data_IF_440543075493
#
_entry.id   IF_440543075493
#
_cell.length_a   1.000
_cell.length_b   1.000
_cell.length_c   1.000
_cell.angle_alpha   90.00
_cell.angle_beta   90.00
_cell.angle_gamma   90.00
#
_symmetry.space_group_name_H-M   'P 1'
#
loop_
_entity.id
_entity.type
_entity.pdbx_description
1 polymer ?
#
# COMPACT_ATOMS: atom_id res chain seq x y z
N UNK A 1 13.94 6.37 0.50
CA UNK A 1 13.63 4.85 0.32
C UNK A 1 13.81 4.66 1.97
N UNK A 2 13.37 3.79 2.38
CA UNK A 2 13.36 3.02 3.97
C UNK A 2 14.73 2.24 3.84
N UNK A 3 15.43 2.82 4.90
CA UNK A 3 17.18 2.05 4.65
C UNK A 3 16.79 0.94 5.44
N UNK A 4 16.38 0.98 6.32
CA UNK A 4 15.85 0.13 7.28
C UNK A 4 15.38 -1.32 7.19
N UNK A 5 15.08 -1.62 5.60
CA UNK A 5 14.14 -2.39 4.97
C UNK A 5 14.56 -2.96 3.64
N UNK A 6 15.90 -2.40 3.14
CA UNK A 6 16.07 -2.30 1.88
C UNK A 6 16.56 -3.65 1.68
N UNK A 7 17.40 -4.39 2.84
CA UNK A 7 18.28 -6.03 2.20
C UNK A 7 16.91 -6.81 3.63
N UNK A 8 16.06 -6.51 3.92
CA UNK A 8 15.13 -7.57 4.45
C UNK A 8 13.72 -7.54 4.35
N UNK A 9 13.30 -7.12 3.05
CA UNK A 9 11.63 -7.75 2.81
C UNK A 9 11.16 -8.72 2.07
N UNK A 10 11.82 -9.86 3.11
CA UNK A 10 10.81 -11.58 2.74
C UNK A 10 10.18 -11.76 3.96
N UNK A 11 10.58 -11.06 5.51
CA UNK A 11 10.33 -11.11 6.64
C UNK A 11 8.68 -11.05 6.82
N UNK A 12 8.03 -10.60 8.37
CA UNK A 12 6.91 -10.32 8.53
C UNK A 12 6.62 -8.90 8.08
N UNK A 13 5.53 -8.67 7.95
CA UNK A 13 5.13 -7.19 7.63
C UNK A 13 4.86 -6.37 9.17
N UNK A 14 4.53 -7.13 10.31
CA UNK A 14 4.48 -6.43 11.36
C UNK A 14 5.64 -6.08 11.93
N UNK A 15 7.28 -6.63 11.63
CA UNK A 15 8.20 -6.57 11.82
C UNK A 15 9.22 -5.36 11.04
N UNK A 16 8.43 -5.67 9.86
CA UNK A 16 8.98 -3.97 8.66
C UNK A 16 8.40 -3.41 8.55
N UNK A 17 6.84 -3.22 9.53
CA UNK A 17 6.18 -2.11 9.63
C UNK A 17 6.81 -1.38 11.15
N UNK A 18 6.92 -2.17 12.34
CA UNK A 18 7.81 -1.60 13.42
C UNK A 18 8.90 -0.78 12.77
N UNK A 19 9.93 -1.63 12.13
CA UNK A 19 11.37 -0.92 11.58
C UNK A 19 11.21 0.18 11.20
N UNK A 20 10.29 0.45 10.01
CA UNK A 20 10.01 1.81 9.12
C UNK A 20 8.80 2.71 10.51
N UNK A 21 8.41 2.34 11.38
CA UNK A 21 7.93 3.17 12.96
C UNK A 21 9.06 3.76 13.11
N UNK A 22 10.05 3.02 13.83
CA UNK A 22 11.31 3.54 14.51
C UNK A 22 12.19 4.30 13.37
N UNK A 23 12.42 4.17 11.99
CA UNK A 23 13.01 5.30 11.25
C UNK A 23 12.16 6.65 11.36
N UNK A 24 10.85 6.19 10.43
CA UNK A 24 9.92 7.80 10.33
C UNK A 24 10.20 8.45 12.18
N UNK A 25 9.78 7.74 13.28
CA UNK A 25 10.06 8.73 14.72
C UNK A 25 11.62 9.05 14.43
N UNK A 26 12.19 8.50 14.20
CA UNK A 26 13.83 9.18 14.46
C UNK A 26 13.97 10.54 13.66
N UNK A 27 13.38 9.96 12.16
CA UNK A 27 13.37 11.04 11.11
C UNK A 27 12.26 12.28 12.02
N UNK A 28 11.20 12.35 12.38
CA UNK A 28 10.59 13.35 12.57
C UNK A 28 10.97 14.07 13.73
N UNK A 29 11.44 13.52 14.28
CA UNK A 29 12.12 14.01 16.08
C UNK A 29 13.75 14.82 15.75
N UNK A 30 14.26 14.57 14.81
CA UNK A 30 15.56 14.96 13.84
C UNK A 30 14.90 16.50 13.42
N UNK A 31 13.87 16.35 13.01
CA UNK A 31 13.27 17.63 12.41
C UNK A 31 12.64 18.75 13.40
N UNK A 32 11.86 18.06 14.16
CA UNK A 32 11.19 18.82 15.34
C UNK A 32 12.09 19.38 16.20
N UNK A 33 13.57 18.97 16.55
CA UNK A 33 14.61 19.78 17.29
C UNK A 33 15.15 20.90 16.61
N UNK A 34 15.50 20.28 15.17
CA UNK A 34 16.01 21.52 14.21
C UNK A 34 14.80 22.76 14.41
N UNK A 35 13.78 22.60 14.22
CA UNK A 35 12.66 23.40 14.32
C UNK A 35 12.46 24.39 15.43
N UNK A 36 12.65 23.65 16.78
CA UNK A 36 12.42 24.67 18.17
C UNK A 36 13.54 25.17 18.36
N UNK A 37 14.81 25.00 17.95
CA UNK A 37 16.33 25.45 17.62
C UNK A 37 16.14 26.95 17.21
N UNK A 38 15.50 26.55 16.20
CA UNK A 38 15.60 28.23 14.63
C UNK A 38 14.42 29.38 14.32
N UNK A 39 12.98 28.50 15.28
CA UNK A 39 12.36 29.64 15.01
C UNK A 39 11.10 28.40 14.94
N UNK A 40 9.66 29.84 14.75
CA UNK A 40 8.34 29.45 14.74
C UNK A 40 7.71 27.80 13.55
N UNK A 41 7.17 26.93 14.78
CA UNK A 41 6.86 25.94 13.93
C UNK A 41 5.47 25.93 13.53
N UNK A 42 6.08 25.58 11.99
CA UNK A 42 4.72 25.56 10.68
C UNK A 42 4.11 24.01 11.30
N UNK A 43 2.92 23.86 10.99
CA UNK A 43 2.23 22.70 10.84
C UNK A 43 3.33 21.24 10.21
N UNK A 44 3.64 20.56 10.72
CA UNK A 44 3.99 19.31 10.51
C UNK A 44 3.29 18.38 9.62
N UNK A 45 3.62 18.23 8.28
CA UNK A 45 2.71 17.62 7.44
C UNK A 45 3.49 16.27 6.85
N UNK A 46 3.69 14.91 7.43
CA UNK A 46 4.01 13.77 7.23
C UNK A 46 3.43 12.77 6.07
N UNK A 47 4.01 12.76 4.94
CA UNK A 47 3.83 12.10 4.21
C UNK A 47 3.96 11.16 3.32
N UNK A 48 3.69 9.92 3.13
CA UNK A 48 4.01 8.41 2.58
C UNK A 48 3.97 8.17 1.42
N UNK A 49 5.00 7.82 0.50
CA UNK A 49 4.87 6.98 -1.10
C UNK A 49 5.14 5.44 -0.70
N UNK A 50 4.38 5.03 -0.58
CA UNK A 50 4.43 3.24 -1.07
C UNK A 50 4.25 2.80 -2.05
N UNK A 51 5.30 2.34 -2.54
CA UNK A 51 5.07 0.90 -4.04
C UNK A 51 5.14 -0.20 -3.21
N UNK A 52 4.06 -1.45 -4.35
CA UNK A 52 3.85 -2.62 -3.99
C UNK A 52 3.77 -3.01 -2.75
N UNK A 53 4.53 -3.89 -1.98
CA UNK A 53 4.63 -4.27 -0.62
C UNK A 53 4.79 -2.94 0.12
N UNK A 54 5.57 -1.59 -0.28
CA UNK A 54 5.79 -1.03 0.77
C UNK A 54 4.62 -0.36 1.24
N UNK A 55 3.31 -0.62 0.70
CA UNK A 55 1.88 0.08 0.93
C UNK A 55 1.25 -0.71 2.36
N UNK A 56 1.65 -1.74 2.52
CA UNK A 56 1.58 -2.71 3.59
C UNK A 56 2.29 -2.69 4.78
N UNK A 57 3.55 -2.30 4.53
CA UNK A 57 4.82 -2.05 5.78
C UNK A 57 4.63 -0.35 6.04
N UNK A 58 4.07 0.46 5.57
CA UNK A 58 3.32 2.02 5.89
C UNK A 58 2.13 1.59 6.79
N UNK A 59 1.24 1.03 6.24
CA UNK A 59 0.13 0.86 6.76
C UNK A 59 0.62 -0.12 8.23
N UNK A 60 0.95 -0.85 8.16
CA UNK A 60 1.83 -1.57 9.34
C UNK A 60 2.51 -0.90 10.72
N UNK A 61 3.30 0.46 10.28
CA UNK A 61 3.85 1.14 10.61
C UNK A 61 3.38 2.41 11.59
N UNK A 62 2.03 2.74 10.66
CA UNK A 62 1.08 3.80 10.85
C UNK A 62 0.02 2.90 12.06
N UNK A 63 0.12 1.17 12.00
CA UNK A 63 -0.81 0.97 13.09
C UNK A 63 -0.10 -0.05 14.43
N UNK A 64 1.13 0.74 14.48
CA UNK A 64 2.64 0.79 15.61
C UNK A 64 1.97 1.37 16.40
N UNK A 65 2.02 1.11 17.68
CA UNK A 65 1.39 1.93 18.77
C UNK A 65 2.87 3.26 19.36
N UNK A 66 3.57 3.03 18.62
CA UNK A 66 4.95 4.30 18.72
C UNK A 66 4.51 5.46 17.97
N UNK A 67 3.67 4.98 16.65
CA UNK A 67 3.39 6.12 15.91
C UNK A 67 2.46 7.22 16.38
N UNK A 68 1.96 6.31 17.55
CA UNK A 68 0.32 6.99 17.76
C UNK A 68 0.40 8.52 18.42
N UNK A 69 2.02 9.19 18.62
CA UNK A 69 1.97 10.55 19.00
C UNK A 69 2.29 11.59 17.61
N UNK A 70 2.30 10.40 16.49
CA UNK A 70 2.12 11.23 15.20
C UNK A 70 1.43 11.12 14.38
N UNK A 71 0.59 10.63 14.39
CA UNK A 71 -0.93 10.33 13.80
C UNK A 71 -1.36 11.60 13.19
N UNK A 72 -1.72 12.37 13.91
CA UNK A 72 -2.35 13.69 13.71
C UNK A 72 -1.76 14.54 12.46
N UNK A 73 -0.62 14.06 12.33
CA UNK A 73 0.48 15.04 11.55
C UNK A 73 0.68 14.44 10.09
N UNK A 74 -0.27 13.14 9.96
CA UNK A 74 -0.04 12.52 8.36
C UNK A 74 -1.26 13.58 7.41
N UNK A 75 -0.90 13.49 6.44
CA UNK A 75 -1.30 14.41 5.35
C UNK A 75 -1.65 14.18 4.40
N UNK A 76 -0.61 13.23 3.72
CA UNK A 76 -1.15 12.53 1.76
C UNK A 76 -0.33 11.01 2.02
N UNK A 77 -1.43 10.27 2.03
CA UNK A 77 -0.68 8.97 1.32
C UNK A 77 -0.87 8.55 -0.05
N UNK A 78 0.03 8.47 -0.82
CA UNK A 78 0.48 7.75 -2.38
C UNK A 78 0.58 6.49 -2.26
N UNK A 79 -0.55 5.47 -2.96
CA UNK A 79 -0.52 4.09 -2.80
C UNK A 79 -0.39 3.66 -4.47
N UNK A 80 1.32 3.15 -4.79
CA UNK A 80 1.08 2.86 -6.23
C UNK A 80 1.16 1.43 -6.12
N UNK A 81 0.57 0.83 -6.39
CA UNK A 81 0.36 -0.77 -7.00
C UNK A 81 0.31 -1.21 -5.38
N UNK A 82 -1.09 -0.92 -4.52
CA UNK A 82 -0.44 -1.47 -3.23
C UNK A 82 -1.33 -2.68 -2.80
N UNK A 83 -1.01 -3.98 -2.57
CA UNK A 83 -1.82 -5.25 -2.69
C UNK A 83 -2.63 -4.90 -1.34
N UNK A 84 -3.88 -3.81 -1.29
CA UNK A 84 -4.50 -3.58 0.26
C UNK A 84 -5.40 -4.27 0.51
N UNK A 85 -5.86 -5.19 -0.34
CA UNK A 85 -6.75 -6.31 -0.10
C UNK A 85 -6.39 -7.64 -0.56
N UNK A 86 -4.73 -7.85 -0.79
CA UNK A 86 -4.05 -8.93 -0.42
C UNK A 86 -4.61 -9.97 -2.36
N UNK A 87 -4.13 -10.61 -1.89
CA UNK A 87 -4.23 -11.91 -2.92
C UNK A 87 -5.70 -12.83 -3.28
N UNK A 88 -6.15 -12.42 -3.04
CA UNK A 88 -7.63 -13.45 -2.20
C UNK A 88 -7.92 -13.69 -3.76
N UNK A 89 -8.37 -12.42 -4.74
CA UNK A 89 -9.17 -12.83 -5.97
C UNK A 89 -7.92 -12.53 -7.13
N UNK A 90 -6.75 -13.05 -7.69
CA UNK A 90 -6.04 -12.94 -8.41
C UNK A 90 -6.05 -13.55 -9.75
N UNK A 91 -6.43 -13.12 -10.77
CA UNK A 91 -6.59 -13.27 -11.96
C UNK A 91 -6.18 -13.67 -13.02
N UNK A 92 -3.98 -14.06 -12.61
CA UNK A 92 -3.44 -14.39 -13.26
C UNK A 92 -2.62 -15.50 -13.26
N UNK A 93 -2.99 -16.37 -13.72
CA UNK A 93 -3.12 -18.00 -13.35
C UNK A 93 -1.21 -18.40 -13.48
N UNK A 94 -0.35 -17.60 -14.55
CA UNK A 94 0.97 -17.76 -13.90
C UNK A 94 1.64 -17.05 -12.40
N UNK A 95 1.55 -15.90 -12.23
CA UNK A 95 1.19 -15.06 -11.16
C UNK A 95 1.01 -16.10 -10.10
N UNK A 96 -0.24 -16.73 -9.82
CA UNK A 96 -0.61 -17.90 -9.24
C UNK A 96 0.38 -19.32 -8.58
N UNK A 97 0.83 -19.26 -10.25
CA UNK A 97 2.01 -20.73 -10.12
C UNK A 97 3.09 -20.72 -9.51
N UNK A 98 3.60 -18.93 -9.93
CA UNK A 98 4.75 -18.58 -9.36
C UNK A 98 4.66 -18.94 -7.75
N UNK A 99 3.50 -17.59 -7.28
CA UNK A 99 3.40 -17.45 -6.26
C UNK A 99 3.08 -18.52 -5.03
N UNK A 100 2.21 -19.57 -5.35
CA UNK A 100 2.10 -20.86 -5.01
C UNK A 100 4.08 -21.99 -4.94
N UNK A 101 4.99 -21.68 -5.88
CA UNK A 101 6.02 -21.81 -5.64
C UNK A 101 6.84 -21.28 -5.02
N UNK A 102 6.56 -20.09 -4.47
CA UNK A 102 7.21 -18.90 -3.69
C UNK A 102 7.10 -19.33 -2.02
N UNK A 103 6.06 -19.68 -2.28
CA UNK A 103 5.03 -20.22 -0.85
C UNK A 103 6.05 -21.11 -0.25
N UNK A 104 6.44 -22.32 -1.19
CA UNK A 104 7.06 -23.37 -0.50
C UNK A 104 8.59 -23.05 0.17
N UNK A 105 9.12 -22.07 -0.33
CA UNK A 105 10.23 -21.62 0.24
C UNK A 105 10.34 -20.85 1.67
N UNK A 106 11.15 -21.84 2.56
CA UNK A 106 11.35 -21.59 3.75
C UNK A 106 12.14 -19.87 3.68
N UNK A 107 11.13 -18.90 4.56
CA UNK A 107 12.10 -17.20 4.97
C UNK A 107 10.61 -16.50 3.41
N UNK A 108 9.41 -16.58 3.18
CA UNK A 108 8.58 -15.68 2.78
C UNK A 108 6.95 -15.88 3.73
N UNK A 109 7.36 -15.28 4.67
CA UNK A 109 5.96 -15.01 5.96
C UNK A 109 5.04 -14.25 5.22
N UNK A 110 5.86 -13.01 5.02
CA UNK A 110 5.33 -12.04 4.15
C UNK A 110 4.01 -12.27 2.59
N UNK A 111 4.39 -13.48 2.22
CA UNK A 111 3.42 -14.13 0.80
C UNK A 111 2.74 -14.72 1.78
N UNK A 112 2.72 -15.47 3.14
CA UNK A 112 1.51 -15.99 3.85
C UNK A 112 0.97 -15.04 4.11
N UNK A 113 1.41 -13.55 4.36
CA UNK A 113 0.28 -13.01 4.78
C UNK A 113 -0.25 -12.32 3.18
N UNK A 114 0.30 -11.93 2.79
CA UNK A 114 -0.35 -11.32 1.28
C UNK A 114 -1.64 -11.81 0.63
N UNK A 115 -1.23 -13.28 1.28
CA UNK A 115 -2.20 -14.17 0.06
C UNK A 115 -3.33 -15.01 1.66
N UNK A 116 -3.51 -14.45 2.76
CA UNK A 116 -3.78 -14.69 3.97
C UNK A 116 -3.90 -16.24 4.62
N UNK A 117 -2.69 -16.37 3.97
CA UNK A 117 -2.38 -17.98 4.46
C UNK A 117 -1.89 -17.79 5.77
N UNK A 118 -1.24 -16.87 6.61
CA UNK A 118 -0.95 -16.76 7.54
C UNK A 118 -1.29 -17.41 8.92
N UNK A 119 -2.61 -17.68 8.81
CA UNK A 119 -3.00 -18.23 10.27
C UNK A 119 -4.58 -18.95 9.91
N UNK A 120 -4.96 -20.66 10.05
CA UNK A 120 -5.60 -20.95 9.74
C UNK A 120 -7.26 -20.66 9.90
N UNK A 121 -7.31 -19.20 10.95
CA UNK A 121 -8.66 -18.87 11.03
C UNK A 121 -8.42 -17.33 10.08
N UNK A 122 -8.78 -16.93 9.12
CA UNK A 122 -8.85 -15.94 8.32
C UNK A 122 -8.99 -14.75 8.93
N UNK A 123 -9.97 -14.38 10.19
CA UNK A 123 -9.93 -13.27 10.86
C UNK A 123 -8.62 -13.10 11.85
N UNK A 124 -8.26 -13.82 12.15
CA UNK A 124 -6.66 -13.87 12.50
C UNK A 124 -5.46 -13.57 12.05
N UNK A 125 -5.70 -13.41 10.61
CA UNK A 125 -4.37 -13.39 9.28
C UNK A 125 -4.37 -11.53 9.45
N UNK A 126 -2.78 -11.59 9.64
CA UNK A 126 -2.46 -10.15 9.63
C UNK A 126 -3.20 -9.22 8.53
N UNK A 127 -3.59 -9.57 7.23
CA UNK A 127 -3.96 -8.31 6.31
C UNK A 127 -5.37 -8.14 6.85
N UNK A 128 -5.85 -9.29 7.32
CA UNK A 128 -7.38 -8.61 7.56
C UNK A 128 -7.72 -8.12 8.89
N UNK A 129 -6.55 -8.06 9.85
CA UNK A 129 -6.54 -7.58 10.71
C UNK A 129 -6.14 -5.89 11.02
N UNK A 130 -4.97 -5.80 9.58
CA UNK A 130 -4.40 -4.61 9.21
C UNK A 130 -5.69 -3.89 8.73
N UNK A 131 -6.73 -4.30 8.07
CA UNK A 131 -7.56 -3.66 7.13
C UNK A 131 -8.27 -3.02 8.65
N UNK A 132 -8.49 -3.93 9.48
CA UNK A 132 -9.67 -3.02 11.15
C UNK A 132 -8.79 -2.21 11.81
N UNK A 133 -7.44 -2.02 11.39
CA UNK A 133 -7.03 -0.61 11.99
C UNK A 133 -6.71 0.61 11.29
N UNK A 134 -6.92 2.12 11.94
CA UNK A 134 -7.43 3.10 11.30
C UNK A 134 -6.04 3.23 10.57
N UNK A 135 -5.25 2.80 9.52
CA UNK A 135 -3.83 3.12 8.60
C UNK A 135 -4.44 4.20 7.97
N UNK A 136 -5.65 4.54 7.43
CA UNK A 136 -6.05 5.44 6.53
C UNK A 136 -6.48 6.25 6.90
N UNK A 137 -7.44 6.32 7.78
CA UNK A 137 -8.19 7.19 8.38
C UNK A 137 -7.55 8.84 8.81
N UNK A 138 -6.29 8.28 9.41
CA UNK A 138 -5.62 9.58 9.82
C UNK A 138 -5.00 10.87 8.27
N UNK A 139 -5.11 10.06 7.32
CA UNK A 139 -4.93 10.48 6.11
C UNK A 139 -5.72 11.43 5.13
N UNK A 140 -5.08 13.16 5.51
CA UNK A 140 -6.39 14.03 4.49
C UNK A 140 -6.05 13.68 3.06
N UNK A 141 -5.31 13.47 2.54
CA UNK A 141 -5.58 12.85 1.38
C UNK A 141 -4.93 11.30 1.26
N UNK A 142 -5.68 10.90 0.31
CA UNK A 142 -5.45 9.20 -0.15
C UNK A 142 -5.32 9.13 -1.57
N UNK A 143 -4.12 8.89 -2.17
CA UNK A 143 -4.12 8.70 -3.80
C UNK A 143 -3.91 7.23 -4.04
N UNK A 144 -4.91 6.76 -4.49
CA UNK A 144 -4.47 5.00 -4.91
C UNK A 144 -3.63 5.16 -6.64
N UNK A 145 -2.98 4.80 -6.71
CA UNK A 145 -2.42 4.88 -8.40
C UNK A 145 -2.40 3.11 -8.80
N UNK A 146 -2.98 2.99 -10.12
CA UNK A 146 -2.69 1.39 -10.71
C UNK A 146 -2.80 1.37 -11.63
N UNK A 147 -2.31 0.20 -12.14
CA UNK A 147 -2.19 -0.12 -14.13
C UNK A 147 -3.26 -0.74 -14.19
N UNK A 148 -3.93 -1.38 -14.71
CA UNK A 148 -5.10 -2.72 -15.43
C UNK A 148 -3.85 -3.58 -15.93
N UNK A 149 -2.34 -2.98 -16.54
CA UNK A 149 -1.48 -4.12 -17.44
C UNK A 149 -0.65 -4.54 -15.79
N UNK A 150 -0.86 -4.32 -14.78
CA UNK A 150 -0.27 -4.44 -13.36
C UNK A 150 -0.59 -6.11 -13.24
N UNK A 151 0.61 -6.80 -14.02
CA UNK A 151 0.05 -8.68 -13.60
C UNK A 151 0.66 -9.31 -12.11
N UNK A 152 1.24 -8.21 -11.41
CA UNK A 152 1.61 -8.90 -10.26
C UNK A 152 0.90 -8.45 -9.03
N UNK A 153 0.01 -7.27 -8.89
CA UNK A 153 -1.08 -6.66 -8.05
C UNK A 153 -2.37 -7.15 -8.74
N UNK A 154 -3.51 -7.24 -7.73
CA UNK A 154 -4.58 -7.41 -8.32
C UNK A 154 -4.76 -6.13 -7.99
N UNK A 155 -5.68 -5.52 -9.53
CA UNK A 155 -6.08 -4.36 -9.78
C UNK A 155 -7.24 -4.11 -8.96
N UNK A 156 -8.11 -4.52 -8.62
CA UNK A 156 -8.87 -4.23 -7.65
C UNK A 156 -8.19 -4.59 -5.85
N UNK A 157 -7.54 -4.63 -5.61
CA UNK A 157 -6.46 -5.05 -4.21
C UNK A 157 -5.99 -3.24 -4.79
N UNK A 158 -4.88 -2.53 -5.59
CA UNK A 158 -4.21 -1.81 -5.29
C UNK A 158 -5.52 -0.39 -5.26
N UNK A 159 -6.82 -0.78 -5.74
CA UNK A 159 -7.34 0.60 -5.75
C UNK A 159 -8.87 0.57 -4.36
N UNK A 160 -8.47 -0.65 -3.90
CA UNK A 160 -9.34 -0.41 -2.52
C UNK A 160 -10.69 -1.10 -3.43
N UNK A 161 -11.15 -1.65 -4.15
CA UNK A 161 -12.02 -2.17 -5.01
C UNK A 161 -13.03 -3.60 -4.21
N UNK A 162 -14.08 -3.89 -5.07
CA UNK A 162 -14.73 -4.49 -5.30
C UNK A 162 -14.43 -5.31 -6.57
N UNK A 163 -14.26 -6.99 -6.73
CA UNK A 163 -14.33 -7.24 -8.61
C UNK A 163 -15.36 -8.29 -8.39
N UNK A 164 -15.43 -8.61 -9.96
CA UNK A 164 -16.47 -9.54 -10.09
C UNK A 164 -16.56 -10.93 -9.48
N UNK A 165 -15.19 -11.74 -9.44
CA UNK A 165 -14.94 -12.63 -8.69
C UNK A 165 -15.56 -12.93 -7.18
N UNK A 166 -15.35 -11.43 -6.42
CA UNK A 166 -15.96 -11.39 -5.19
C UNK A 166 -17.70 -11.28 -4.77
N UNK A 167 -18.21 -10.85 -6.18
CA UNK A 167 -19.88 -10.17 -6.25
C UNK A 167 -20.75 -11.33 -6.37
N UNK A 168 -19.98 -12.80 -6.68
CA UNK A 168 -20.65 -14.00 -6.92
C UNK A 168 -19.73 -15.18 -5.56
N UNK A 169 -19.07 -14.67 -4.69
CA UNK A 169 -18.33 -15.78 -3.77
C UNK A 169 -18.80 -15.25 -2.65
N UNK A 170 -19.93 -16.34 -2.36
CA UNK A 170 -20.29 -16.69 -1.10
C UNK A 170 -19.95 -17.58 0.22
N UNK A 171 -18.71 -17.64 -0.08
CA UNK A 171 -17.88 -18.47 0.56
C UNK A 171 -17.55 -17.92 2.44
N UNK A 172 -17.05 -18.09 3.34
CA UNK A 172 -16.21 -17.21 4.21
C UNK A 172 -15.15 -16.63 3.57
N UNK A 173 -14.65 -16.90 2.58
CA UNK A 173 -12.92 -15.63 1.76
C UNK A 173 -13.89 -14.84 1.16
N UNK A 174 -14.94 -14.81 0.43
CA UNK A 174 -15.73 -13.79 -0.10
C UNK A 174 -16.28 -12.77 0.93
N UNK A 175 -17.27 -13.47 2.05
CA UNK A 175 -17.16 -12.65 3.19
C UNK A 175 -16.25 -11.68 3.68
N UNK A 176 -15.00 -12.50 4.11
CA UNK A 176 -13.57 -11.99 4.67
C UNK A 176 -12.74 -10.78 4.03
N UNK A 177 -13.37 -10.71 2.53
CA UNK A 177 -13.03 -10.01 1.30
C UNK A 177 -13.85 -8.82 1.41
N UNK A 178 -15.13 -8.77 1.79
CA UNK A 178 -15.89 -7.80 1.57
C UNK A 178 -15.74 -6.83 2.93
N UNK A 179 -15.44 -7.51 3.83
CA UNK A 179 -15.25 -7.00 5.36
C UNK A 179 -13.94 -6.57 5.66
N UNK A 180 -12.60 -6.23 4.75
CA UNK A 180 -11.75 -5.51 4.59
C UNK A 180 -11.66 -4.54 3.69
N UNK A 181 -12.90 -4.87 2.79
CA UNK A 181 -12.74 -3.77 1.46
C UNK A 181 -13.72 -2.64 2.46
N UNK A 182 -14.51 -3.18 2.83
CA UNK A 182 -15.48 -2.51 3.22
C UNK A 182 -14.53 -1.31 4.72
N UNK A 183 -14.14 -1.76 5.46
CA UNK A 183 -12.91 -1.68 6.75
C UNK A 183 -12.22 -0.57 6.12
N UNK A 184 -11.98 -0.38 4.81
CA UNK A 184 -11.13 0.57 4.30
C UNK A 184 -11.37 1.32 3.87
N UNK A 185 -12.80 1.21 3.14
CA UNK A 185 -14.13 2.25 2.53
C UNK A 185 -13.95 3.43 3.76
N UNK A 186 -14.50 2.68 4.72
CA UNK A 186 -15.56 3.50 5.54
C UNK A 186 -13.72 4.12 6.24
N UNK A 187 -13.06 3.93 7.16
CA UNK A 187 -11.82 4.84 6.92
C UNK A 187 -11.16 6.16 6.19
N UNK A 188 -11.84 5.49 4.63
CA UNK A 188 -11.52 6.49 3.94
C UNK A 188 -12.81 8.06 3.81
N UNK A 189 -13.89 6.95 4.01
CA UNK A 189 -14.67 8.28 4.49
C UNK A 189 -15.30 8.39 6.04
N UNK A 190 -14.07 8.28 6.77
CA UNK A 190 -14.51 8.96 7.90
C UNK A 190 -14.08 10.56 7.69
N UNK A 191 -15.07 10.74 8.44
CA UNK A 191 -14.89 12.80 9.18
C UNK A 191 -15.15 13.51 7.97
N UNK A 192 -17.12 13.41 7.80
CA UNK A 192 -17.20 14.20 6.18
C UNK A 192 -16.98 15.97 6.43
N UNK A 193 -16.39 16.39 7.78
CA UNK A 193 -16.80 17.72 8.33
C UNK A 193 -15.26 18.38 7.71
N UNK A 194 -14.30 17.31 7.10
CA UNK A 194 -13.17 17.78 7.04
C UNK A 194 -13.17 17.43 5.43
N UNK A 195 -12.29 18.16 4.46
CA UNK A 195 -12.08 19.05 3.00
C UNK A 195 -10.94 17.23 3.07
N UNK A 196 -11.57 16.28 2.97
CA UNK A 196 -10.30 15.05 2.61
C UNK A 196 -10.79 14.58 0.63
N UNK A 197 -9.24 14.93 0.48
CA UNK A 197 -9.16 14.36 -1.20
C UNK A 197 -9.11 12.19 -0.81
N UNK A 198 -9.93 11.96 -1.52
CA UNK A 198 -9.87 10.45 -2.03
C UNK A 198 -9.76 10.23 -3.66
N UNK A 199 -8.59 9.97 -4.27
CA UNK A 199 -8.19 9.97 -5.93
C UNK A 199 -7.88 8.47 -6.15
N UNK A 200 -8.35 7.89 -7.38
CA UNK A 200 -7.93 6.56 -7.64
C UNK A 200 -7.56 6.96 -8.86
N UNK A 201 -6.44 6.54 -9.56
CA UNK A 201 -5.62 7.24 -10.91
C UNK A 201 -5.19 5.94 -11.43
N UNK A 202 -5.33 5.71 -12.66
CA UNK A 202 -5.58 4.74 -13.71
C UNK A 202 -4.37 5.58 -14.77
N UNK A 203 -3.37 4.50 -14.59
CA UNK A 203 -2.34 4.36 -15.42
C UNK A 203 -2.51 3.45 -16.15
N UNK A 204 -1.96 3.77 -17.87
CA UNK A 204 -1.77 3.00 -19.01
C UNK A 204 -0.06 3.02 -19.79
N UNK A 205 0.51 2.09 -19.82
CA UNK A 205 1.69 2.17 -20.22
C UNK A 205 1.13 1.83 -21.79
N UNK A 206 2.81 2.99 -22.60
CA UNK A 206 2.40 2.07 -23.98
C UNK A 206 2.80 0.72 -23.84
N UNK A 207 2.10 -0.35 -24.20
CA UNK A 207 2.44 -1.50 -24.76
C UNK A 207 3.76 -1.48 -26.22
N UNK A 208 3.65 -0.88 -26.71
CA UNK A 208 4.06 -0.47 -27.87
C UNK A 208 5.24 0.13 -27.99
N UNK A 209 5.79 0.49 -26.58
CA UNK A 209 7.41 0.90 -26.84
C UNK A 209 8.08 -0.30 -25.53
N UNK A 210 7.51 -1.41 -25.29
CA UNK A 210 8.24 -2.65 -24.67
C UNK A 210 8.04 -3.49 -25.82
N UNK A 211 8.95 -3.93 -26.35
CA UNK A 211 9.29 -4.82 -27.37
C UNK A 211 8.02 -6.20 -27.05
N UNK A 212 8.02 -7.28 -27.96
CA UNK A 212 7.78 -8.35 -27.31
C UNK A 212 8.26 -9.29 -26.57
N UNK A 213 8.39 -8.72 -25.11
CA UNK A 213 9.58 -9.76 -24.27
C UNK A 213 8.22 -10.19 -22.89
N UNK A 214 9.10 -11.28 -22.68
CA UNK A 214 8.62 -11.90 -21.72
C UNK A 214 8.36 -11.24 -20.08
N UNK A 215 8.69 -9.82 -19.90
CA UNK A 215 7.92 -9.09 -19.07
C UNK A 215 7.36 -8.12 -19.08
N UNK A 216 7.13 -8.14 -20.59
CA UNK A 216 5.75 -6.96 -21.00
C UNK A 216 4.60 -8.65 -20.77
N UNK A 217 4.41 -9.76 -20.98
CA UNK A 217 3.34 -10.47 -21.05
C UNK A 217 3.25 -10.84 -19.55
N UNK A 218 4.01 -11.11 -18.69
CA UNK A 218 3.79 -11.65 -17.48
C UNK A 218 3.03 -9.94 -16.40
N UNK A 219 2.75 -8.87 -16.91
CA UNK A 219 2.57 -7.35 -16.30
C UNK A 219 3.83 -7.25 -16.20
N UNK A 220 4.94 -7.64 -15.61
CA UNK A 220 6.25 -7.00 -14.85
C UNK A 220 6.93 -5.81 -14.99
N UNK A 221 6.38 -5.40 -16.41
CA UNK A 221 6.76 -3.95 -17.04
C UNK A 221 6.12 -3.09 -16.71
N UNK A 222 5.02 -3.34 -16.68
CA UNK A 222 3.95 -1.98 -15.61
C UNK A 222 4.21 -1.84 -14.91
N UNK A 223 4.49 -3.00 -13.25
CA UNK A 223 4.58 -2.95 -12.18
C UNK A 223 5.91 -2.62 -11.62
N UNK A 224 6.91 -2.25 -12.46
CA UNK A 224 8.62 -1.57 -12.70
C UNK A 224 8.44 -0.43 -12.98
N UNK A 225 7.71 -0.10 -14.27
CA UNK A 225 7.64 0.98 -14.49
C UNK A 225 7.07 2.68 -14.24
N UNK A 226 6.34 2.16 -13.50
CA UNK A 226 5.74 3.39 -12.15
C UNK A 226 7.00 3.52 -11.47
N UNK A 227 8.24 2.74 -11.24
CA UNK A 227 9.56 3.46 -10.46
C UNK A 227 10.48 4.06 -11.81
N UNK A 228 10.49 3.95 -12.74
CA UNK A 228 11.24 3.77 -14.07
C UNK A 228 10.65 5.12 -14.86
N UNK A 229 9.47 5.55 -14.89
CA UNK A 229 8.95 6.58 -15.32
C UNK A 229 9.06 7.64 -14.90
N UNK A 230 9.96 8.97 -15.12
CA UNK A 230 10.40 10.41 -14.53
C UNK A 230 9.11 11.12 -15.22
N UNK A 231 8.34 10.70 -16.30
CA UNK A 231 7.34 11.38 -16.66
C UNK A 231 6.10 11.40 -15.94
N UNK A 232 5.57 10.03 -15.12
CA UNK A 232 4.92 9.34 -14.32
C UNK A 232 4.71 10.42 -12.98
N UNK A 233 6.11 10.44 -12.67
CA UNK A 233 6.45 11.08 -11.04
C UNK A 233 6.45 12.89 -10.93
N UNK A 234 6.89 13.00 -12.41
CA UNK A 234 6.78 14.88 -12.47
C UNK A 234 5.20 15.06 -12.86
N UNK A 235 4.61 13.78 -13.51
CA UNK A 235 2.87 14.29 -14.11
C UNK A 235 1.91 14.40 -12.62
N UNK A 236 2.29 13.56 -11.69
CA UNK A 236 2.21 13.56 -10.14
C UNK A 236 2.25 14.69 -9.11
N UNK A 237 3.47 15.19 -9.29
CA UNK A 237 3.63 16.28 -8.77
C UNK A 237 3.34 17.46 -9.20
N UNK A 238 3.36 17.99 -10.48
CA UNK A 238 2.90 18.93 -11.28
C UNK A 238 1.14 19.02 -11.27
N UNK A 239 0.68 17.75 -11.21
CA UNK A 239 -0.78 18.05 -11.23
C UNK A 239 -1.51 18.17 -10.45
N UNK A 240 -0.64 17.79 -9.36
CA UNK A 240 -1.47 18.07 -7.69
C UNK A 240 -0.42 18.51 -6.59
N UNK A 241 0.20 19.64 -6.97
CA UNK A 241 1.10 20.69 -5.99
C UNK A 241 0.63 20.52 -4.87
N UNK A 242 -0.80 20.91 -5.14
CA UNK A 242 -1.69 20.96 -3.29
C UNK A 242 -1.13 19.86 -2.22
N UNK A 243 -0.89 18.45 -3.11
CA UNK A 243 -1.09 17.56 -2.19
C UNK A 243 0.38 17.01 -1.18
N UNK A 244 1.11 17.64 -2.18
CA UNK A 244 2.94 17.73 -1.70
C UNK A 244 3.43 19.08 -1.10
N UNK A 245 2.70 20.59 -1.05
CA UNK A 245 3.04 21.33 -0.33
C UNK A 245 2.82 21.55 1.32
#
# INVERSE_FOLDING_TARGET
MSEVNEDKTSGDFKEMGHRLAQEVISFVKSKMDKVTKYGILGDIKLSFVGHSMGNLIIRAAIADSSMEPYLRHLHTYVSVSGPHLGYIYSSNSLFNSGMWFLKKLKGTQCIHQLTCTDDPDLQKTFLYKLCKKKTLEHFRNVILISSPQDGYVPYHSARIESCQAASHDTSKKGKMFLEMLNACLDQIRANPSERRVFMRCDVNFDATAHGKNLNSFIGRAAHIEFLDSDIFARFIMWSFPDLFR
#
